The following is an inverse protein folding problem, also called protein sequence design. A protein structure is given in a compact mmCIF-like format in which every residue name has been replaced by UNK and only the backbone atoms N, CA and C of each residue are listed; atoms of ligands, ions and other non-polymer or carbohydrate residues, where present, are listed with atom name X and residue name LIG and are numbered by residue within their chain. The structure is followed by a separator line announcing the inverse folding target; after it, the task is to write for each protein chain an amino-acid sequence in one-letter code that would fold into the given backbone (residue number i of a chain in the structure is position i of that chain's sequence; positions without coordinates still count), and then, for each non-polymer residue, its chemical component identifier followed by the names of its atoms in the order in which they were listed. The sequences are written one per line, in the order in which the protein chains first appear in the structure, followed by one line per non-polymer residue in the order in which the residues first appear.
data_IF_403718066778
#
_entry.id   IF_403718066778
#
_cell.length_a   1.000
_cell.length_b   1.000
_cell.length_c   1.000
_cell.angle_alpha   90.00
_cell.angle_beta   90.00
_cell.angle_gamma   90.00
#
_symmetry.space_group_name_H-M   'P 1'
#
loop_
_entity.id
_entity.type
_entity.pdbx_description
1 polymer ?
#
# COMPACT_ATOMS: atom_id res chain seq x y z
N UNK A 1 8.65 36.46 17.24
CA UNK A 1 7.73 35.99 18.04
C UNK A 1 7.92 34.51 18.64
N UNK A 2 7.95 34.10 19.56
CA UNK A 2 8.37 32.85 20.03
C UNK A 2 7.14 32.12 19.97
N UNK A 3 7.48 30.57 19.16
CA UNK A 3 6.30 29.55 18.91
C UNK A 3 5.45 29.59 20.56
N UNK A 4 5.99 29.56 21.68
CA UNK A 4 5.74 29.60 23.03
C UNK A 4 4.48 30.57 23.23
N UNK A 5 4.65 32.22 22.69
CA UNK A 5 4.02 32.88 22.80
C UNK A 5 2.54 33.29 21.43
N UNK A 6 2.38 32.11 20.63
CA UNK A 6 1.67 32.02 19.99
C UNK A 6 0.65 30.73 20.57
N UNK A 7 1.46 29.97 20.68
CA UNK A 7 0.64 28.88 21.72
C UNK A 7 -0.35 29.44 22.88
N UNK A 8 0.28 30.24 23.42
CA UNK A 8 -0.74 31.23 24.70
C UNK A 8 -1.49 32.06 24.11
N UNK A 9 -1.18 32.50 23.25
CA UNK A 9 -2.45 33.66 22.38
C UNK A 9 -3.57 32.63 22.16
N UNK A 10 -2.96 31.88 20.86
CA UNK A 10 -4.56 30.76 20.57
C UNK A 10 -5.16 29.70 22.23
N UNK A 11 -4.42 29.27 22.85
CA UNK A 11 -4.90 28.85 23.99
C UNK A 11 -6.20 29.68 24.83
N UNK A 12 -5.97 31.01 25.11
CA UNK A 12 -6.49 32.50 25.56
C UNK A 12 -7.33 32.83 24.39
N UNK A 13 -7.59 32.42 23.38
CA UNK A 13 -8.40 33.40 22.53
C UNK A 13 -8.34 32.99 20.92
N UNK A 14 -8.26 31.50 21.22
CA UNK A 14 -8.61 30.98 19.57
C UNK A 14 -8.08 31.66 18.64
N UNK A 15 -8.30 31.15 17.73
CA UNK A 15 -7.89 31.53 15.95
C UNK A 15 -8.24 33.05 16.12
N UNK A 16 -8.93 33.33 16.72
CA UNK A 16 -9.58 34.93 16.69
C UNK A 16 -8.04 36.13 17.49
N UNK A 17 -7.57 35.30 18.42
CA UNK A 17 -6.05 36.38 19.01
C UNK A 17 -4.86 35.93 17.88
N UNK A 18 -5.18 34.98 17.40
CA UNK A 18 -3.78 35.16 16.42
C UNK A 18 -3.76 35.64 14.95
N UNK A 19 -4.93 36.22 14.73
CA UNK A 19 -5.09 37.38 13.90
C UNK A 19 -4.33 38.60 14.20
N UNK A 20 -3.29 39.14 13.47
CA UNK A 20 -2.74 40.23 13.54
C UNK A 20 -3.93 41.67 14.12
N UNK A 21 -3.61 42.66 15.15
CA UNK A 21 -4.23 43.79 14.86
C UNK A 21 -4.32 44.43 13.96
N UNK A 22 -5.24 44.58 13.05
CA UNK A 22 -5.10 45.27 12.00
C UNK A 22 -5.13 46.80 12.62
N UNK A 23 -3.63 47.52 12.32
CA UNK A 23 -3.70 48.93 12.46
C UNK A 23 -5.42 49.43 12.50
N UNK A 24 -5.76 50.02 13.60
CA UNK A 24 -6.79 50.80 13.56
C UNK A 24 -7.25 52.42 12.49
N UNK A 25 -7.61 51.98 11.78
CA UNK A 25 -7.74 53.01 10.41
C UNK A 25 -8.21 54.07 11.47
N UNK A 26 -7.65 55.27 11.52
CA UNK A 26 -8.35 56.74 12.06
C UNK A 26 -9.70 56.59 11.78
N UNK A 27 -10.70 56.34 12.78
CA UNK A 27 -11.93 56.86 12.65
C UNK A 27 -11.66 58.34 12.00
N UNK A 28 -12.08 58.28 11.24
CA UNK A 28 -12.67 60.08 10.88
C UNK A 28 -13.88 60.56 11.27
N UNK A 29 -14.04 61.59 11.80
CA UNK A 29 -15.13 62.23 12.01
C UNK A 29 -16.69 61.48 10.88
N UNK A 30 -17.73 61.22 11.71
CA UNK A 30 -18.53 60.82 10.77
C UNK A 30 -19.80 61.96 10.41
N UNK A 31 -19.07 62.99 10.00
CA UNK A 31 -19.42 64.43 9.83
C UNK A 31 -18.99 64.64 8.07
N UNK A 32 -18.36 63.65 7.43
CA UNK A 32 -18.29 63.92 6.20
C UNK A 32 -18.64 62.96 5.26
N UNK A 33 -19.35 62.18 5.41
CA UNK A 33 -20.46 60.83 5.06
C UNK A 33 -21.92 61.32 4.40
N UNK A 34 -21.55 62.78 4.93
CA UNK A 34 -23.60 62.82 4.15
C UNK A 34 -22.93 63.93 2.30
N UNK A 35 -22.09 63.58 2.02
CA UNK A 35 -22.16 64.29 0.46
C UNK A 35 -23.07 62.73 -0.30
N UNK A 36 -23.91 63.41 -1.32
CA UNK A 36 -24.32 62.73 -1.98
C UNK A 36 -23.50 62.07 -3.23
N UNK A 37 -23.15 60.16 -3.13
CA UNK A 37 -22.24 59.44 -3.43
C UNK A 37 -22.53 60.13 -5.35
N UNK A 38 -21.37 60.90 -5.85
CA UNK A 38 -22.16 61.10 -7.61
C UNK A 38 -22.48 59.51 -8.24
N UNK A 39 -23.21 59.92 -9.53
CA UNK A 39 -23.34 58.16 -10.13
C UNK A 39 -22.38 57.43 -10.45
N UNK A 40 -21.71 57.90 -10.79
CA UNK A 40 -20.83 57.39 -11.47
C UNK A 40 -19.77 56.39 -10.32
N UNK A 41 -19.85 57.26 -9.24
CA UNK A 41 -18.82 56.47 -8.11
C UNK A 41 -20.04 55.30 -7.37
N UNK A 42 -21.21 55.07 -7.56
CA UNK A 42 -22.23 54.22 -6.80
C UNK A 42 -22.06 53.19 -8.06
N UNK A 43 -22.10 53.64 -9.35
CA UNK A 43 -21.92 52.56 -10.52
C UNK A 43 -20.44 51.76 -9.88
N UNK A 44 -19.61 52.56 -10.02
CA UNK A 44 -18.21 51.61 -9.75
C UNK A 44 -18.08 50.98 -8.89
N UNK A 45 -19.16 51.07 -7.30
CA UNK A 45 -18.69 50.36 -6.35
C UNK A 45 -19.68 48.99 -6.60
N UNK A 46 -21.08 49.33 -7.16
CA UNK A 46 -21.59 48.23 -7.55
C UNK A 46 -21.24 46.91 -8.52
N UNK A 47 -20.39 47.98 -9.54
CA UNK A 47 -19.38 47.00 -10.27
C UNK A 47 -18.07 46.03 -9.71
N UNK A 48 -17.37 46.92 -8.54
CA UNK A 48 -16.43 46.34 -7.85
C UNK A 48 -17.55 44.97 -6.75
N UNK A 49 -18.65 45.65 -5.94
CA UNK A 49 -19.36 44.13 -5.16
C UNK A 49 -19.46 42.99 -6.20
N UNK A 50 -19.95 43.13 -7.53
CA UNK A 50 -20.61 42.34 -8.80
C UNK A 50 -18.78 41.35 -8.73
N UNK A 51 -18.27 42.12 -9.02
CA UNK A 51 -16.53 41.44 -9.42
C UNK A 51 -16.52 40.55 -8.02
N UNK A 52 -15.69 41.16 -7.23
CA UNK A 52 -16.12 40.40 -5.46
C UNK A 52 -16.43 39.36 -5.58
N UNK A 53 -18.10 39.41 -5.69
CA UNK A 53 -19.38 38.28 -5.39
C UNK A 53 -18.29 37.43 -6.34
N UNK A 54 -18.54 37.18 -7.52
CA UNK A 54 -18.05 36.46 -8.87
C UNK A 54 -16.75 35.82 -8.33
N UNK A 55 -15.88 36.52 -7.48
CA UNK A 55 -14.22 35.78 -6.88
C UNK A 55 -14.77 35.03 -6.13
N UNK A 56 -15.88 35.38 -4.89
CA UNK A 56 -16.10 34.69 -3.88
C UNK A 56 -16.70 33.19 -3.97
N UNK A 57 -17.52 33.17 -4.88
CA UNK A 57 -18.16 32.33 -5.49
C UNK A 57 -17.56 31.17 -6.42
N UNK A 58 -16.57 32.16 -7.46
CA UNK A 58 -15.77 31.13 -8.02
C UNK A 58 -14.83 30.34 -7.23
N UNK A 59 -14.08 30.68 -5.91
CA UNK A 59 -13.23 30.21 -5.13
C UNK A 59 -14.18 29.33 -3.98
N UNK A 60 -15.59 29.14 -3.73
CA UNK A 60 -16.51 28.50 -3.21
C UNK A 60 -16.40 27.35 -4.05
N UNK A 61 -16.85 27.52 -5.28
CA UNK A 61 -17.00 26.44 -6.61
C UNK A 61 -15.62 25.61 -6.86
N UNK A 62 -14.65 26.45 -6.48
CA UNK A 62 -13.30 25.68 -7.04
C UNK A 62 -12.75 24.81 -5.72
N UNK A 63 -13.35 25.04 -4.24
CA UNK A 63 -13.19 24.20 -3.04
C UNK A 63 -14.14 23.21 -2.95
N UNK A 64 -14.85 23.19 -3.33
CA UNK A 64 -15.92 22.00 -3.53
C UNK A 64 -15.13 20.95 -4.86
N UNK A 65 -14.75 21.29 -5.48
CA UNK A 65 -13.89 20.92 -6.92
C UNK A 65 -12.62 20.28 -6.07
N UNK A 66 -12.03 20.77 -5.54
CA UNK A 66 -10.89 20.64 -5.05
C UNK A 66 -11.02 19.16 -3.79
N UNK A 67 -12.34 19.28 -3.27
CA UNK A 67 -12.69 18.14 -1.70
C UNK A 67 -13.04 16.74 -2.23
N UNK A 68 -13.05 17.29 -3.78
CA UNK A 68 -13.38 15.68 -4.46
C UNK A 68 -12.53 15.49 -5.48
N UNK A 69 -11.66 15.81 -5.70
CA UNK A 69 -10.10 15.63 -6.63
C UNK A 69 -8.84 15.93 -5.57
N UNK A 70 -8.59 15.66 -4.41
CA UNK A 70 -7.39 16.51 -3.87
C UNK A 70 -6.08 16.41 -4.55
N UNK A 71 -5.87 15.77 -5.56
CA UNK A 71 -4.55 16.26 -6.65
C UNK A 71 -5.05 17.40 -7.10
N UNK A 72 -5.98 18.01 -7.28
CA UNK A 72 -6.30 19.67 -8.56
C UNK A 72 -5.44 21.00 -7.19
N UNK A 73 -4.47 21.42 -8.31
CA UNK A 73 -3.36 22.64 -8.14
C UNK A 73 -4.51 23.35 -7.88
N UNK A 74 -4.72 24.03 -7.19
CA UNK A 74 -5.32 25.67 -7.28
C UNK A 74 -4.49 26.62 -7.99
N UNK A 75 -3.19 26.78 -8.38
CA UNK A 75 -2.68 27.23 -9.19
C UNK A 75 -3.03 27.58 -10.87
N UNK A 76 -3.36 25.85 -10.96
CA UNK A 76 -3.07 25.08 -12.09
C UNK A 76 -4.59 24.76 -12.63
N UNK A 77 -5.62 25.25 -12.32
CA UNK A 77 -6.87 24.33 -12.48
C UNK A 77 -7.02 23.77 -14.10
N UNK A 78 -6.96 22.40 -14.39
CA UNK A 78 -7.32 22.34 -15.75
C UNK A 78 -8.46 22.40 -16.31
N UNK A 79 -8.45 22.78 -18.23
CA UNK A 79 -9.88 22.90 -18.63
C UNK A 79 -11.12 21.86 -17.98
N UNK A 80 -11.25 20.97 -18.02
CA UNK A 80 -11.87 20.12 -17.00
C UNK A 80 -12.58 20.63 -16.04
N UNK A 81 -11.86 21.07 -14.98
CA UNK A 81 -12.09 21.69 -13.75
C UNK A 81 -12.47 22.61 -13.66
N UNK A 82 -11.96 23.55 -14.91
CA UNK A 82 -12.75 24.88 -15.39
C UNK A 82 -14.27 24.56 -16.24
N UNK A 83 -14.18 23.63 -16.60
CA UNK A 83 -15.93 23.70 -16.93
C UNK A 83 -16.50 23.09 -16.13
N UNK A 84 -16.10 22.52 -15.07
CA UNK A 84 -16.97 21.98 -14.29
C UNK A 84 -17.84 23.40 -13.10
N UNK A 85 -16.66 24.04 -13.04
CA UNK A 85 -16.71 25.36 -12.20
C UNK A 85 -17.68 25.95 -12.72
N UNK A 86 -17.73 26.59 -14.28
CA UNK A 86 -18.13 27.12 -15.17
C UNK A 86 -19.50 26.50 -15.31
N UNK A 87 -19.66 25.43 -15.28
CA UNK A 87 -21.31 24.37 -15.51
C UNK A 87 -21.78 25.34 -14.24
N UNK A 88 -21.97 24.74 -12.82
CA UNK A 88 -21.95 25.12 -11.82
C UNK A 88 -22.42 26.38 -11.56
N UNK A 89 -21.88 27.33 -11.87
CA UNK A 89 -22.10 28.90 -11.67
C UNK A 89 -23.07 29.75 -12.97
N UNK A 90 -23.59 28.65 -13.95
CA UNK A 90 -23.79 29.14 -15.23
C UNK A 90 -25.27 29.47 -15.25
N UNK A 91 -26.24 29.25 -13.85
CA UNK A 91 -27.30 29.63 -13.54
C UNK A 91 -27.33 31.18 -12.82
N UNK A 92 -25.89 31.51 -12.19
CA UNK A 92 -26.36 32.51 -11.56
C UNK A 92 -25.65 33.84 -12.02
N UNK A 93 -24.26 33.22 -13.22
CA UNK A 93 -23.34 33.91 -14.32
C UNK A 93 -23.63 33.90 -15.70
N UNK A 94 -23.47 34.75 -16.73
CA UNK A 94 -23.65 34.55 -18.14
C UNK A 94 -22.47 33.98 -18.48
N UNK A 95 -22.21 32.90 -19.06
CA UNK A 95 -20.98 31.97 -19.68
C UNK A 95 -20.24 32.94 -20.37
N UNK A 96 -20.31 33.85 -21.23
CA UNK A 96 -19.31 34.83 -21.40
C UNK A 96 -18.63 35.51 -20.70
N UNK A 97 -18.71 36.04 -19.32
CA UNK A 97 -17.97 36.57 -18.48
C UNK A 97 -17.30 35.50 -17.65
N UNK A 98 -17.61 34.39 -17.45
CA UNK A 98 -17.19 33.00 -16.62
C UNK A 98 -15.87 32.54 -17.61
N UNK A 99 -15.91 32.60 -19.49
CA UNK A 99 -15.10 32.20 -19.70
C UNK A 99 -14.35 33.08 -20.00
N UNK A 100 -13.99 34.02 -19.82
CA UNK A 100 -13.07 35.99 -19.87
C UNK A 100 -12.42 35.37 -18.40
N UNK A 101 -13.11 35.28 -17.42
CA UNK A 101 -12.92 34.89 -16.02
C UNK A 101 -11.62 33.59 -16.17
N UNK A 102 -11.94 32.37 -16.30
CA UNK A 102 -11.09 31.61 -16.51
C UNK A 102 -10.14 31.70 -17.34
N UNK A 103 -10.38 32.33 -18.48
CA UNK A 103 -9.59 32.61 -19.70
C UNK A 103 -9.84 31.06 -20.58
N UNK A 104 -10.70 30.98 -20.62
CA UNK A 104 -10.93 29.38 -21.42
C UNK A 104 -11.55 29.86 -22.86
N UNK A 105 -11.55 29.41 -23.97
CA UNK A 105 -11.93 29.86 -25.11
C UNK A 105 -13.63 28.67 -25.15
N UNK A 106 -14.68 29.34 -25.39
CA UNK A 106 -15.70 28.62 -26.08
C UNK A 106 -16.20 27.11 -26.16
N UNK A 107 -15.36 26.94 -27.44
CA UNK A 107 -15.11 25.36 -27.71
C UNK A 107 -14.30 24.60 -26.87
N UNK A 108 -13.40 25.02 -25.94
CA UNK A 108 -12.78 24.52 -25.12
C UNK A 108 -14.04 24.11 -24.00
N UNK A 109 -14.77 24.74 -23.52
CA UNK A 109 -15.93 24.58 -22.50
C UNK A 109 -16.64 23.65 -23.13
N UNK A 110 -17.16 23.84 -24.57
CA UNK A 110 -18.37 22.74 -25.00
C UNK A 110 -17.80 21.49 -25.06
N UNK A 111 -16.31 21.69 -25.85
CA UNK A 111 -15.95 20.23 -25.76
C UNK A 111 -15.60 19.79 -24.56
N UNK A 112 -15.64 19.79 -23.11
CA UNK A 112 -15.03 19.73 -22.04
C UNK A 112 -16.65 19.30 -21.23
N UNK A 113 -17.64 19.57 -21.37
CA UNK A 113 -18.66 19.84 -21.24
C UNK A 113 -19.17 18.47 -21.75
N UNK A 114 -18.96 18.52 -23.48
CA UNK A 114 -19.74 16.98 -23.83
C UNK A 114 -18.72 15.76 -23.43
N UNK A 115 -17.48 16.42 -23.13
CA UNK A 115 -16.87 15.01 -22.30
C UNK A 115 -17.02 14.50 -21.18
N UNK A 116 -17.44 15.34 -20.59
CA UNK A 116 -18.25 15.24 -19.26
C UNK A 116 -20.10 14.24 -18.80
N UNK A 117 -20.30 15.07 -19.83
CA UNK A 117 -21.54 14.31 -20.03
C UNK A 117 -21.52 12.77 -20.49
N UNK A 118 -20.25 12.26 -21.53
CA UNK A 118 -20.65 10.98 -21.46
C UNK A 118 -20.04 10.11 -20.28
N UNK A 119 -20.72 8.80 -20.58
CA UNK A 119 -20.62 7.92 -19.85
C UNK A 119 -19.50 7.68 -19.65
N UNK A 120 -19.06 6.88 -18.69
CA UNK A 120 -17.65 5.80 -18.07
C UNK A 120 -17.61 5.05 -18.83
N UNK A 121 -16.71 4.85 -19.83
CA UNK A 121 -17.13 3.75 -20.51
C UNK A 121 -16.19 2.64 -19.90
N UNK A 122 -15.31 2.69 -18.76
CA UNK A 122 -15.10 1.91 -17.86
C UNK A 122 -15.96 1.33 -16.93
N UNK A 123 -17.06 2.32 -16.82
CA UNK A 123 -17.71 2.06 -15.60
C UNK A 123 -17.89 0.17 -15.42
N UNK A 124 -17.97 -0.57 -16.20
CA UNK A 124 -18.22 -2.55 -15.59
C UNK A 124 -17.25 -2.44 -15.63
N UNK A 125 -16.08 -2.19 -15.64
CA UNK A 125 -14.85 -2.79 -15.04
C UNK A 125 -13.86 -2.08 -13.77
N UNK A 126 -14.89 -0.64 -13.32
CA UNK A 126 -14.30 -0.24 -12.03
C UNK A 126 -14.78 -0.92 -10.81
N UNK A 127 -16.41 -1.72 -10.96
CA UNK A 127 -16.70 -2.24 -10.40
C UNK A 127 -16.06 -4.15 -10.23
N UNK A 128 -15.30 -4.91 -11.50
CA UNK A 128 -14.73 -5.87 -11.37
C UNK A 128 -13.04 -5.14 -10.63
N UNK A 129 -12.62 -4.06 -11.09
CA UNK A 129 -11.01 -4.32 -9.86
C UNK A 129 -11.66 -4.17 -8.84
N UNK A 130 -12.29 -3.23 -8.21
CA UNK A 130 -13.27 -3.42 -6.84
C UNK A 130 -13.51 -4.87 -6.36
N UNK A 131 -13.75 -5.77 -7.00
CA UNK A 131 -13.86 -7.59 -6.83
C UNK A 131 -12.59 -7.70 -6.51
N UNK A 132 -12.04 -8.06 -7.51
CA UNK A 132 -10.60 -8.65 -7.07
C UNK A 132 -9.53 -7.87 -6.44
N UNK A 133 -9.85 -6.91 -6.24
CA UNK A 133 -9.05 -6.39 -4.93
C UNK A 133 -9.08 -6.67 -3.75
N UNK A 134 -10.86 -6.76 -3.73
CA UNK A 134 -11.25 -7.46 -2.22
C UNK A 134 -11.20 -8.82 -1.90
N UNK A 135 -11.27 -9.60 -3.15
CA UNK A 135 -11.14 -11.13 -2.85
C UNK A 135 -9.48 -11.24 -2.78
N UNK A 136 -8.80 -10.18 -3.44
CA UNK A 136 -7.14 -10.46 -3.07
C UNK A 136 -6.79 -9.83 -1.57
N UNK A 137 -7.22 -9.74 -0.87
CA UNK A 137 -7.05 -9.33 0.56
C UNK A 137 -7.00 -7.84 0.58
N UNK A 138 -7.09 -7.03 -0.82
CA UNK A 138 -6.26 -5.41 -0.63
C UNK A 138 -5.13 -5.38 -0.88
N UNK A 139 -4.30 -6.64 -1.22
CA UNK A 139 -2.96 -6.60 -1.28
C UNK A 139 -2.03 -6.37 -3.15
N UNK A 140 -3.13 -6.54 -3.60
CA UNK A 140 -3.19 -6.63 -5.17
C UNK A 140 -2.77 -5.03 -5.63
N UNK A 141 -1.73 -4.87 -5.80
CA UNK A 141 -1.63 -3.09 -6.88
C UNK A 141 -1.71 -2.98 -8.00
N UNK A 142 -2.14 -2.50 -8.96
CA UNK A 142 -2.49 -2.45 -10.37
C UNK A 142 -1.58 -3.36 -11.35
N UNK A 143 -0.41 -3.68 -10.97
CA UNK A 143 0.17 -4.32 -12.17
C UNK A 143 -0.64 -6.06 -12.09
N UNK A 144 -0.65 -6.53 -10.10
CA UNK A 144 -1.09 -7.82 -10.29
C UNK A 144 -2.86 -7.42 -10.36
N UNK A 145 -3.46 -6.81 -10.41
CA UNK A 145 -4.92 -6.35 -10.76
C UNK A 145 -4.88 -6.26 -12.56
N UNK A 146 -3.96 -5.85 -12.97
CA UNK A 146 -3.86 -6.11 -14.60
C UNK A 146 -3.66 -7.32 -15.29
N UNK A 147 -2.52 -8.19 -14.48
CA UNK A 147 -2.58 -9.29 -14.88
C UNK A 147 -3.69 -10.51 -14.64
N UNK A 148 -4.19 -10.03 -13.37
CA UNK A 148 -5.92 -10.96 -12.80
C UNK A 148 -6.95 -10.78 -14.15
N UNK A 149 -6.79 -9.84 -14.33
CA UNK A 149 -8.17 -8.93 -15.31
C UNK A 149 -7.77 -10.14 -16.77
N UNK A 150 -6.36 -9.40 -17.35
CA UNK A 150 -6.02 -10.20 -18.14
C UNK A 150 -6.35 -12.25 -18.56
N UNK A 151 -6.44 -12.58 -16.83
CA UNK A 151 -6.52 -14.27 -17.10
C UNK A 151 -8.14 -14.31 -17.18
N UNK A 152 -8.69 -13.19 -16.93
CA UNK A 152 -10.18 -13.54 -16.86
C UNK A 152 -10.33 -12.94 -18.45
N UNK A 153 -9.96 -13.02 -19.21
CA UNK A 153 -10.14 -12.22 -20.80
C UNK A 153 -10.09 -10.71 -21.02
N UNK A 154 -10.60 -9.90 -19.65
CA UNK A 154 -10.02 -8.53 -20.11
C UNK A 154 -9.01 -7.89 -20.27
N UNK A 155 -8.78 -7.16 -21.48
CA UNK A 155 -7.73 -6.48 -21.89
C UNK A 155 -8.41 -5.11 -21.50
N UNK A 156 -7.46 -4.36 -20.69
CA UNK A 156 -6.95 -3.29 -20.35
C UNK A 156 -5.77 -2.59 -20.23
N UNK A 157 -4.95 -1.84 -20.89
CA UNK A 157 -3.86 -0.94 -20.32
C UNK A 157 -3.59 -0.88 -19.01
N UNK A 158 -2.49 -1.35 -18.58
CA UNK A 158 -2.01 -0.70 -17.16
C UNK A 158 -2.14 0.59 -16.58
N UNK A 159 -1.93 1.69 -17.72
CA UNK A 159 -2.27 3.40 -17.28
C UNK A 159 -3.73 3.29 -17.02
N UNK A 160 -4.47 2.39 -17.53
CA UNK A 160 -6.28 2.60 -17.11
C UNK A 160 -6.57 1.92 -15.59
N UNK A 161 -6.02 0.60 -15.67
CA UNK A 161 -6.21 0.03 -14.50
C UNK A 161 -5.72 1.03 -13.17
N UNK A 162 -4.42 1.25 -13.23
CA UNK A 162 -3.79 2.52 -12.43
C UNK A 162 -4.53 3.87 -11.91
N UNK A 163 -4.87 4.25 -13.03
CA UNK A 163 -6.01 5.14 -13.07
C UNK A 163 -7.46 5.00 -12.41
N UNK A 164 -7.95 4.03 -12.55
CA UNK A 164 -9.49 3.39 -11.90
C UNK A 164 -9.16 3.01 -10.32
N UNK A 165 -7.88 2.15 -10.11
CA UNK A 165 -7.41 2.47 -9.07
C UNK A 165 -7.32 3.54 -7.93
N UNK A 166 -6.68 4.78 -8.40
CA UNK A 166 -6.55 6.26 -8.09
C UNK A 166 -8.41 6.50 -7.94
N UNK A 167 -8.73 6.48 -8.97
CA UNK A 167 -10.31 7.28 -8.39
C UNK A 167 -10.99 6.55 -8.06
N UNK A 168 -10.71 5.38 -7.44
CA UNK A 168 -11.78 4.59 -6.56
C UNK A 168 -11.17 4.32 -5.06
N UNK A 169 -9.98 4.81 -5.09
CA UNK A 169 -8.59 5.15 -3.60
C UNK A 169 -8.79 3.55 -3.14
N UNK A 170 -8.16 2.61 -4.09
CA UNK A 170 -7.82 1.51 -3.92
C UNK A 170 -6.00 1.51 -3.66
N UNK A 171 -6.02 1.72 -2.03
CA UNK A 171 -4.52 2.07 -1.22
C UNK A 171 -4.26 0.47 -1.03
N UNK A 172 -2.83 -0.11 -1.78
CA UNK A 172 -2.39 -1.12 -1.03
C UNK A 172 -1.47 -0.50 0.28
N UNK A 173 -1.58 -1.24 1.46
CA UNK A 173 -0.63 -0.89 2.59
C UNK A 173 0.52 -1.34 2.19
N UNK A 174 1.56 -0.28 2.71
CA UNK A 174 3.25 -0.43 2.83
C UNK A 174 3.80 -0.36 4.13
N UNK A 175 3.98 -1.13 4.70
CA UNK A 175 4.72 -0.26 5.95
C UNK A 175 6.01 0.66 5.61
N UNK A 176 6.55 1.19 5.75
CA UNK A 176 8.03 1.69 5.75
C UNK A 176 9.01 0.87 6.52
N UNK A 177 10.08 0.22 5.46
CA UNK A 177 11.16 -0.73 6.20
C UNK A 177 11.92 0.04 7.28
N UNK A 178 12.48 -0.57 8.43
CA UNK A 178 13.40 -0.36 9.66
C UNK A 178 14.43 -0.73 9.32
N UNK A 179 15.16 0.09 9.43
CA UNK A 179 16.51 -0.82 9.12
C UNK A 179 17.21 -1.67 10.34
N UNK A 180 17.89 -2.61 10.26
CA UNK A 180 18.22 -3.64 10.90
C UNK A 180 19.99 -3.64 11.49
N UNK A 181 19.69 -3.82 12.62
CA UNK A 181 21.46 -4.36 13.12
C UNK A 181 21.60 -5.68 13.52
N UNK A 182 22.76 -5.86 12.97
CA UNK A 182 22.93 -7.64 13.64
C UNK A 182 23.74 -7.85 14.40
N UNK A 183 23.44 -8.93 15.44
CA UNK A 183 24.49 -9.13 16.81
C UNK A 183 25.86 -9.89 16.10
N UNK A 184 26.50 -9.37 16.94
CA UNK A 184 28.06 -9.91 16.93
C UNK A 184 28.34 -10.72 18.39
N UNK A 185 27.73 -12.15 18.35
CA UNK A 185 28.26 -12.98 19.21
C UNK A 185 27.76 -14.15 19.16
N UNK A 186 28.79 -14.89 18.53
CA UNK A 186 28.61 -16.36 18.73
C UNK A 186 30.62 -17.65 18.88
N UNK A 187 29.67 -18.94 19.45
CA UNK A 187 31.09 -19.39 19.75
C UNK A 187 30.69 -21.02 19.21
N UNK A 188 30.44 -21.16 17.88
CA UNK A 188 30.08 -22.75 17.75
C UNK A 188 30.87 -22.97 16.19
N UNK A 189 31.05 -24.27 15.44
CA UNK A 189 31.72 -25.04 14.12
C UNK A 189 31.26 -24.26 13.67
N UNK A 190 31.67 -23.99 12.62
CA UNK A 190 31.21 -23.21 11.37
C UNK A 190 30.51 -24.75 10.52
N UNK A 191 29.31 -24.54 9.97
CA UNK A 191 28.31 -25.16 9.19
C UNK A 191 28.55 -23.97 7.97
N UNK A 192 29.32 -24.56 6.77
CA UNK A 192 29.30 -24.09 5.22
C UNK A 192 28.06 -23.32 4.79
N UNK A 193 28.36 -22.55 4.37
CA UNK A 193 27.44 -21.41 3.52
C UNK A 193 27.22 -22.18 2.24
N UNK A 194 26.82 -23.21 2.14
CA UNK A 194 26.39 -24.26 0.47
C UNK A 194 25.68 -23.54 -0.69
N UNK A 195 24.62 -22.45 -0.28
CA UNK A 195 24.13 -21.63 -1.38
C UNK A 195 24.91 -20.36 -2.18
N UNK A 196 25.84 -20.22 -0.81
CA UNK A 196 26.57 -18.39 -1.01
C UNK A 196 25.75 -17.60 -1.94
N UNK A 197 24.86 -17.50 -1.30
CA UNK A 197 23.52 -16.61 -2.37
C UNK A 197 22.67 -16.39 -3.43
N UNK A 198 22.85 -17.88 -3.54
CA UNK A 198 22.38 -18.60 -4.92
C UNK A 198 21.01 -18.82 -4.66
N UNK A 199 20.03 -18.35 -4.34
CA UNK A 199 18.48 -18.78 -4.36
C UNK A 199 17.66 -19.10 -5.31
N UNK A 200 18.56 -19.34 -6.51
CA UNK A 200 17.76 -19.74 -7.75
C UNK A 200 17.80 -21.53 -7.92
N UNK A 201 16.77 -21.85 -7.85
CA UNK A 201 16.71 -23.38 -8.01
C UNK A 201 15.86 -24.24 -9.54
N UNK A 202 16.54 -24.84 -10.30
CA UNK A 202 16.08 -25.17 -11.47
C UNK A 202 15.19 -25.99 -11.32
N UNK A 203 14.31 -26.92 -10.55
CA UNK A 203 13.51 -28.04 -9.76
C UNK A 203 12.97 -27.53 -8.81
N UNK A 204 11.92 -28.17 -8.31
CA UNK A 204 11.04 -28.08 -7.11
C UNK A 204 12.13 -29.28 -5.80
N UNK A 205 12.12 -28.54 -4.79
CA UNK A 205 12.84 -29.46 -3.69
C UNK A 205 14.07 -29.57 -4.20
N UNK A 206 14.66 -28.56 -4.42
CA UNK A 206 16.38 -28.08 -4.43
C UNK A 206 17.00 -27.61 -3.66
N UNK A 207 16.71 -26.39 -3.20
CA UNK A 207 16.40 -26.00 -2.00
C UNK A 207 15.68 -25.49 -0.94
N UNK A 208 15.63 -25.33 0.26
CA UNK A 208 14.94 -24.52 0.90
C UNK A 208 14.97 -23.72 1.92
N UNK A 209 14.46 -22.79 2.04
CA UNK A 209 14.86 -21.76 3.08
C UNK A 209 13.93 -21.79 4.48
N UNK A 210 14.45 -21.42 5.54
CA UNK A 210 13.52 -21.47 6.76
C UNK A 210 14.10 -20.49 7.80
N UNK A 211 13.43 -20.01 8.08
CA UNK A 211 13.87 -18.78 9.47
C UNK A 211 12.57 -19.14 10.52
N UNK A 212 12.66 -18.51 11.69
CA UNK A 212 11.60 -17.84 12.80
C UNK A 212 11.32 -16.58 12.60
N UNK A 213 9.90 -16.21 12.58
CA UNK A 213 9.40 -14.82 12.81
C UNK A 213 8.32 -14.42 13.38
N UNK A 214 7.97 -13.61 14.47
CA UNK A 214 7.84 -13.33 15.73
C UNK A 214 6.28 -12.44 14.91
N UNK A 215 5.20 -12.62 15.38
CA UNK A 215 4.13 -11.96 15.77
C UNK A 215 3.69 -11.18 17.19
N UNK A 216 3.81 -10.42 17.78
CA UNK A 216 3.35 -9.36 18.54
C UNK A 216 2.08 -8.82 18.61
N UNK A 217 1.06 -9.69 19.17
CA UNK A 217 -0.58 -9.05 19.30
C UNK A 217 -0.62 -8.71 20.89
N UNK A 218 -1.51 -7.92 20.60
CA UNK A 218 -2.11 -7.77 22.56
C UNK A 218 -2.06 -8.75 23.31
N UNK A 219 -2.62 -9.81 22.87
CA UNK A 219 -2.51 -11.22 23.69
C UNK A 219 -1.87 -11.81 24.02
N UNK A 220 -0.72 -11.66 23.30
CA UNK A 220 0.87 -12.27 23.58
C UNK A 220 1.62 -12.56 22.25
N UNK A 221 2.54 -13.13 22.00
CA UNK A 221 3.91 -13.16 21.01
C UNK A 221 3.47 -14.96 20.41
N UNK A 222 3.48 -15.09 18.99
CA UNK A 222 3.25 -16.16 18.34
C UNK A 222 4.89 -16.08 17.36
N UNK A 223 4.92 -17.56 16.95
CA UNK A 223 6.31 -17.35 16.51
C UNK A 223 5.87 -18.33 14.68
N UNK A 224 6.15 -17.96 13.61
CA UNK A 224 5.97 -18.97 12.63
C UNK A 224 7.24 -19.13 12.29
N UNK A 225 7.87 -20.34 11.76
CA UNK A 225 8.64 -21.38 11.10
C UNK A 225 8.32 -22.01 10.02
N UNK A 226 8.31 -21.37 8.84
CA UNK A 226 8.09 -22.21 6.75
C UNK A 226 9.17 -22.86 6.60
N UNK A 227 9.02 -23.84 5.81
CA UNK A 227 9.81 -24.24 4.75
C UNK A 227 9.42 -23.55 3.69
N UNK A 228 9.86 -22.98 2.84
CA UNK A 228 9.97 -22.10 1.49
C UNK A 228 11.26 -22.86 0.32
N UNK A 229 10.43 -23.23 -0.61
CA UNK A 229 11.21 -23.75 -1.80
C UNK A 229 11.70 -22.31 -2.43
N UNK A 230 13.00 -22.53 -2.84
CA UNK A 230 13.56 -21.75 -3.91
C UNK A 230 13.20 -21.54 -5.38
N UNK A 231 12.26 -22.73 -5.82
CA UNK A 231 12.14 -22.43 -7.12
C UNK A 231 10.97 -21.60 -7.33
N UNK A 232 10.46 -21.95 -6.65
CA UNK A 232 8.98 -20.69 -7.18
C UNK A 232 8.07 -19.95 -5.72
N UNK A 233 8.92 -20.23 -4.72
CA UNK A 233 8.54 -19.70 -3.15
C UNK A 233 7.19 -19.91 -2.73
N UNK A 234 7.06 -21.73 -3.32
CA UNK A 234 6.16 -22.16 -2.40
C UNK A 234 6.35 -22.28 -1.03
N UNK A 235 5.78 -22.15 -0.05
CA UNK A 235 5.35 -22.59 1.25
C UNK A 235 5.29 -24.07 1.45
N UNK A 236 6.33 -24.81 1.38
CA UNK A 236 6.07 -26.27 1.58
C UNK A 236 5.48 -26.57 2.97
N UNK A 237 5.79 -26.23 3.82
CA UNK A 237 5.43 -26.91 5.27
C UNK A 237 5.37 -25.10 6.09
N UNK A 238 4.68 -25.08 7.10
CA UNK A 238 5.06 -24.86 8.54
C UNK A 238 4.27 -24.58 9.63
N UNK A 239 4.62 -24.45 10.69
CA UNK A 239 4.18 -24.33 12.20
C UNK A 239 4.32 -23.41 12.70
N UNK A 240 3.47 -23.02 13.46
CA UNK A 240 3.18 -21.78 14.28
C UNK A 240 3.00 -22.09 15.73
N UNK A 241 3.54 -21.66 16.82
CA UNK A 241 3.93 -22.07 18.61
C UNK A 241 3.91 -20.61 19.11
N UNK A 242 3.81 -20.93 20.26
CA UNK A 242 3.22 -19.79 21.24
C UNK A 242 5.25 -19.35 22.15
N UNK A 243 6.29 -20.71 21.18
CA UNK A 243 7.58 -19.79 21.82
C UNK A 243 8.47 -20.26 20.85
N UNK A 244 9.50 -19.57 20.24
CA UNK A 244 10.65 -20.27 19.26
C UNK A 244 11.68 -21.20 19.76
N UNK A 245 11.00 -22.54 20.00
CA UNK A 245 11.71 -23.50 20.50
C UNK A 245 12.23 -24.91 19.36
N UNK A 246 13.12 -25.91 19.79
CA UNK A 246 13.06 -26.89 19.20
C UNK A 246 11.98 -27.45 18.50
N UNK A 247 10.68 -28.01 19.31
CA UNK A 247 9.84 -28.39 18.89
C UNK A 247 9.05 -27.92 17.45
N UNK A 248 8.90 -26.31 17.32
CA UNK A 248 8.85 -25.78 16.66
C UNK A 248 9.04 -25.73 15.13
N UNK A 249 10.33 -25.91 15.57
CA UNK A 249 11.15 -26.53 14.05
C UNK A 249 11.21 -27.53 13.42
N UNK A 250 11.46 -28.61 14.58
CA UNK A 250 11.27 -30.05 14.32
C UNK A 250 10.42 -30.69 13.86
N UNK A 251 9.40 -30.00 13.81
CA UNK A 251 8.10 -30.66 13.57
C UNK A 251 7.33 -29.88 12.18
N UNK A 252 7.69 -28.86 11.73
CA UNK A 252 8.25 -28.46 10.63
C UNK A 252 8.90 -29.47 9.83
N UNK A 253 10.07 -29.84 10.33
CA UNK A 253 10.37 -30.53 9.15
C UNK A 253 10.64 -31.85 8.98
N UNK A 254 9.62 -32.29 10.16
CA UNK A 254 9.47 -33.69 10.28
C UNK A 254 8.24 -33.86 9.41
N UNK A 255 7.54 -33.03 9.25
CA UNK A 255 5.97 -32.93 8.67
C UNK A 255 6.52 -32.35 6.53
N UNK A 256 7.59 -31.52 6.61
CA UNK A 256 7.87 -31.50 5.27
C UNK A 256 8.66 -32.88 4.72
N UNK A 257 9.80 -33.26 5.57
CA UNK A 257 10.46 -34.70 4.82
C UNK A 257 9.15 -35.78 4.98
N UNK A 258 7.92 -36.08 5.51
CA UNK A 258 7.32 -37.09 5.12
C UNK A 258 6.17 -36.97 3.89
N UNK A 259 6.45 -35.63 3.33
CA UNK A 259 5.62 -35.50 1.79
C UNK A 259 6.79 -35.06 0.82
N UNK A 260 7.84 -35.37 0.90
CA UNK A 260 9.25 -35.10 0.31
C UNK A 260 9.40 -36.58 -0.12
N UNK A 261 9.50 -36.56 -1.89
CA UNK A 261 9.44 -37.50 -2.69
C UNK A 261 10.84 -38.08 -1.86
N UNK A 262 10.91 -39.66 -2.33
CA UNK A 262 12.27 -40.89 -1.83
C UNK A 262 13.26 -40.25 -2.09
N UNK A 263 13.57 -39.83 -3.47
CA UNK A 263 14.38 -39.90 -4.12
C UNK A 263 15.10 -38.12 -4.20
N UNK A 264 14.17 -37.12 -3.36
CA UNK A 264 14.90 -35.83 -3.38
C UNK A 264 15.50 -35.17 -2.40
N UNK A 265 16.28 -34.65 -2.49
CA UNK A 265 17.45 -34.22 -1.05
C UNK A 265 17.85 -33.01 -1.33
N UNK A 266 16.65 -31.66 -0.39
CA UNK A 266 16.62 -30.74 -0.68
C UNK A 266 17.90 -30.19 0.04
N UNK A 267 18.67 -29.34 -0.45
CA UNK A 267 19.58 -28.26 0.66
C UNK A 267 18.65 -27.21 1.30
N UNK A 268 18.87 -27.91 2.42
CA UNK A 268 17.98 -26.46 3.70
C UNK A 268 19.11 -25.61 4.00
N UNK A 269 18.71 -24.29 3.74
CA UNK A 269 19.29 -23.26 4.29
C UNK A 269 18.70 -22.68 5.71
N UNK A 270 19.33 -22.37 6.72
CA UNK A 270 18.91 -21.48 7.49
C UNK A 270 20.01 -20.26 7.65
N UNK A 271 19.50 -19.29 9.18
CA UNK A 271 20.46 -18.21 10.07
C UNK A 271 21.14 -19.38 10.86
N UNK A 272 21.86 -18.21 11.47
CA UNK A 272 22.58 -19.31 12.64
C UNK A 272 22.04 -19.31 14.16
N UNK A 273 20.57 -19.16 13.76
CA UNK A 273 19.96 -19.49 14.91
C UNK A 273 20.08 -21.19 15.71
N UNK A 274 19.76 -20.66 17.09
CA UNK A 274 20.36 -21.49 17.67
C UNK A 274 19.51 -23.56 17.30
N UNK A 275 18.19 -23.04 17.03
CA UNK A 275 17.38 -24.29 16.94
C UNK A 275 17.59 -24.56 16.12
N UNK A 276 18.29 -24.51 14.93
CA UNK A 276 18.86 -24.89 13.73
C UNK A 276 20.70 -25.90 13.71
N UNK A 277 20.75 -25.53 15.42
CA UNK A 277 22.27 -26.38 15.88
C UNK A 277 21.93 -27.01 17.06
N UNK A 278 20.81 -27.39 17.25
CA UNK A 278 20.72 -28.22 18.55
C UNK A 278 20.60 -29.62 18.13
N UNK A 279 20.75 -30.89 18.36
CA UNK A 279 21.10 -32.25 18.03
C UNK A 279 19.51 -32.68 17.23
N UNK A 280 18.43 -32.77 18.21
CA UNK A 280 17.08 -32.62 17.30
C UNK A 280 17.00 -32.74 15.55
N UNK A 281 17.37 -31.06 15.32
CA UNK A 281 17.39 -31.27 14.33
C UNK A 281 18.82 -31.81 13.37
N UNK A 282 19.60 -31.82 13.70
CA UNK A 282 20.94 -32.43 12.83
C UNK A 282 20.39 -33.95 12.69
N UNK A 283 20.01 -34.60 14.14
CA UNK A 283 19.84 -35.52 13.38
C UNK A 283 18.62 -36.16 12.53
N UNK A 284 17.89 -35.30 12.06
CA UNK A 284 16.90 -35.51 11.53
C UNK A 284 17.11 -35.02 9.97
N UNK A 285 18.16 -34.01 9.60
CA UNK A 285 18.76 -33.62 8.69
C UNK A 285 19.41 -35.14 8.15
N UNK A 286 20.29 -34.89 8.85
CA UNK A 286 21.30 -36.87 8.72
C UNK A 286 20.41 -38.35 8.56
N UNK A 287 19.55 -37.89 8.80
CA UNK A 287 18.35 -39.27 8.47
C UNK A 287 17.78 -39.13 7.72
N UNK A 288 17.34 -38.41 7.49
CA UNK A 288 16.65 -38.28 6.23
C UNK A 288 17.78 -37.81 4.55
N UNK A 289 18.83 -37.68 4.62
CA UNK A 289 20.02 -37.20 4.00
C UNK A 289 20.35 -36.15 3.15
N UNK A 290 19.56 -35.25 4.15
CA UNK A 290 19.52 -33.34 4.15
C UNK A 290 20.62 -32.82 4.25
N UNK A 291 20.82 -32.26 2.90
CA UNK A 291 22.44 -30.84 3.15
C UNK A 291 21.82 -29.89 4.02
N UNK A 292 22.78 -29.48 4.91
CA UNK A 292 22.60 -28.22 6.03
C UNK A 292 23.33 -27.03 5.03
N UNK A 293 23.06 -26.10 4.88
CA UNK A 293 23.37 -24.37 4.91
C UNK A 293 22.84 -23.33 5.61
N UNK A 294 23.94 -22.93 6.62
CA UNK A 294 24.23 -21.62 6.90
C UNK A 294 24.80 -20.54 6.64
N UNK A 295 23.95 -19.64 7.10
CA UNK A 295 24.05 -18.27 6.57
C UNK A 295 25.95 -17.91 6.80
N UNK A 296 26.77 -17.00 6.35
CA UNK A 296 27.57 -16.73 7.39
C UNK A 296 27.54 -15.83 8.63
N UNK A 297 28.37 -15.64 9.27
CA UNK A 297 28.58 -14.84 10.49
C UNK A 297 28.40 -13.31 10.60
N UNK A 298 27.29 -13.07 10.88
CA UNK A 298 27.27 -11.14 10.55
C UNK A 298 26.65 -10.60 9.26
N UNK A 299 26.24 -11.61 8.00
CA UNK A 299 26.29 -11.61 6.60
C UNK A 299 24.73 -12.28 6.84
N UNK A 300 23.66 -10.58 7.31
CA UNK A 300 22.38 -11.16 6.70
C UNK A 300 21.77 -10.93 5.27
N UNK A 301 22.61 -10.42 4.04
CA UNK A 301 22.21 -10.71 3.06
C UNK A 301 21.91 -12.43 2.86
N UNK A 302 22.71 -13.16 3.40
CA UNK A 302 22.72 -14.59 3.01
C UNK A 302 21.08 -15.25 3.32
N UNK A 303 20.63 -14.54 4.27
CA UNK A 303 19.10 -15.16 4.63
C UNK A 303 17.82 -14.26 3.58
N UNK A 304 18.41 -13.00 3.09
CA UNK A 304 17.40 -12.23 2.38
C UNK A 304 16.08 -12.59 1.48
N UNK A 305 16.32 -13.88 1.34
CA UNK A 305 15.53 -14.14 0.59
C UNK A 305 14.23 -14.85 1.69
N UNK A 306 14.37 -15.39 2.76
CA UNK A 306 13.63 -15.60 3.53
C UNK A 306 12.72 -14.34 4.23
N UNK A 307 13.70 -13.42 4.64
CA UNK A 307 13.68 -11.86 5.14
C UNK A 307 12.46 -11.05 4.36
N UNK A 308 12.87 -11.60 2.64
CA UNK A 308 11.74 -11.04 1.53
C UNK A 308 10.94 -11.38 1.79
N UNK A 309 10.11 -12.96 2.24
CA UNK A 309 8.79 -13.79 2.12
C UNK A 309 8.57 -13.00 3.44
N UNK A 310 9.24 -12.84 4.99
CA UNK A 310 8.37 -12.32 6.27
C UNK A 310 8.11 -10.83 5.87
N UNK A 311 9.12 -10.29 5.59
CA UNK A 311 8.55 -8.82 4.65
C UNK A 311 7.18 -8.74 4.36
N UNK A 312 7.06 -9.40 3.17
CA UNK A 312 5.90 -9.15 2.25
C UNK A 312 5.11 -10.39 2.95
N UNK A 313 5.03 -11.13 3.79
CA UNK A 313 3.89 -11.65 4.80
C UNK A 313 3.31 -10.58 5.63
N UNK A 314 4.02 -9.86 6.08
CA UNK A 314 3.80 -8.73 7.48
C UNK A 314 3.20 -7.61 6.94
N UNK A 315 3.60 -7.31 5.84
CA UNK A 315 2.76 -6.42 4.58
C UNK A 315 1.57 -6.84 4.72
N UNK A 316 1.21 -7.67 3.79
CA UNK A 316 0.53 -8.15 3.47
C UNK A 316 -1.02 -8.33 4.35
N UNK A 317 -0.52 -9.36 5.34
CA UNK A 317 -1.44 -9.65 6.37
C UNK A 317 -1.62 -9.19 7.67
N UNK A 318 -0.23 -8.48 8.37
CA UNK A 318 0.43 -8.28 9.68
C UNK A 318 0.04 -6.92 9.95
N UNK A 319 0.46 -6.36 9.26
CA UNK A 319 0.63 -5.11 9.36
C UNK A 319 -0.76 -3.84 9.09
N UNK A 320 -1.12 -2.76 9.22
CA UNK A 320 -2.18 -1.76 9.40
C UNK A 320 -3.33 -2.56 9.52
N UNK A 321 -3.53 -3.37 10.06
CA UNK A 321 -4.20 -4.03 10.81
C UNK A 321 -4.61 -3.83 12.33
N UNK A 322 -6.26 -3.80 12.91
CA UNK A 322 -5.88 -4.16 14.43
C UNK A 322 -6.18 -5.38 14.93
N UNK A 323 -5.54 -5.86 15.79
CA UNK A 323 -5.59 -7.45 16.04
C UNK A 323 -5.90 -7.71 17.50
N UNK A 324 -6.43 -6.29 18.39
CA UNK A 324 -7.44 -5.99 19.27
C UNK A 324 -8.61 -6.64 19.73
N UNK A 325 -8.69 -7.98 20.69
CA UNK A 325 -9.53 -8.46 21.03
C UNK A 325 -9.66 -9.75 19.75
N UNK A 326 -8.70 -10.51 18.88
CA UNK A 326 -8.55 -11.24 18.73
C UNK A 326 -7.84 -12.42 19.14
N UNK A 327 -7.91 -13.27 19.36
CA UNK A 327 -7.43 -14.47 20.25
C UNK A 327 -6.44 -15.32 19.47
N UNK A 328 -4.97 -15.67 19.99
CA UNK A 328 -3.76 -15.92 19.42
C UNK A 328 -4.82 -17.36 18.28
N UNK A 329 -5.43 -18.07 18.42
CA UNK A 329 -6.08 -19.16 17.83
C UNK A 329 -6.80 -18.70 16.56
N UNK A 330 -6.97 -17.67 16.43
CA UNK A 330 -7.96 -16.94 15.44
C UNK A 330 -6.84 -16.21 14.68
N UNK A 331 -5.81 -15.62 15.22
CA UNK A 331 -4.52 -15.63 14.27
C UNK A 331 -3.81 -16.55 13.62
N UNK A 332 -3.82 -17.50 14.04
CA UNK A 332 -3.24 -18.79 13.57
C UNK A 332 -4.21 -19.47 12.63
N UNK A 333 -5.40 -19.45 12.45
CA UNK A 333 -6.65 -19.22 11.21
C UNK A 333 -5.93 -18.35 10.43
N UNK A 334 -6.09 -16.92 10.62
CA UNK A 334 -5.99 -16.18 10.07
C UNK A 334 -4.57 -16.09 9.15
N UNK A 335 -3.69 -16.65 9.63
CA UNK A 335 -2.27 -16.77 8.98
C UNK A 335 -2.20 -18.28 7.79
N UNK A 336 -2.80 -19.16 8.72
CA UNK A 336 -3.07 -20.51 7.60
C UNK A 336 -3.67 -20.24 6.57
N UNK A 337 -4.90 -19.68 6.49
CA UNK A 337 -5.55 -19.13 5.60
C UNK A 337 -4.67 -18.22 4.69
N UNK A 338 -4.02 -16.94 5.09
CA UNK A 338 -2.87 -16.29 4.51
C UNK A 338 -1.49 -17.16 3.60
N UNK A 339 -1.35 -18.27 4.25
CA UNK A 339 -0.20 -18.79 3.42
C UNK A 339 -1.15 -19.96 2.19
N UNK A 340 -1.66 -20.40 2.73
CA UNK A 340 -3.01 -21.59 1.69
C UNK A 340 -3.59 -20.24 0.38
N UNK A 341 -3.78 -19.50 0.77
CA UNK A 341 -4.00 -18.07 -0.28
C UNK A 341 -3.01 -17.76 -1.03
N UNK A 342 -1.55 -17.56 -0.31
CA UNK A 342 -0.14 -17.16 -1.13
C UNK A 342 0.23 -18.17 -2.06
N UNK A 343 -0.41 -19.96 -1.43
CA UNK A 343 0.04 -21.17 -2.23
C UNK A 343 -0.02 -20.69 -4.09
N UNK A 344 -1.93 -21.09 -3.50
CA UNK A 344 -2.81 -21.28 -4.00
C UNK A 344 -2.95 -20.13 -5.20
N UNK A 345 -3.20 -18.70 -4.57
CA UNK A 345 -3.82 -17.56 -5.41
C UNK A 345 -3.04 -16.46 -5.71
N UNK A 346 -1.88 -16.46 -4.81
CA UNK A 346 -1.43 -15.37 -5.02
C UNK A 346 -0.69 -14.96 -6.18
N UNK A 347 -0.87 -14.40 -7.14
CA UNK A 347 0.28 -13.93 -8.26
C UNK A 347 1.49 -13.38 -8.42
N UNK A 348 2.25 -14.15 -8.54
CA UNK A 348 3.58 -13.69 -8.43
C UNK A 348 4.01 -13.11 -10.33
N UNK A 349 4.60 -12.34 -10.29
CA UNK A 349 5.01 -11.66 -11.79
C UNK A 349 6.24 -12.23 -12.03
N UNK A 350 6.95 -13.16 -11.26
CA UNK A 350 8.55 -13.37 -11.78
C UNK A 350 7.52 -15.27 -12.03
N UNK A 351 6.76 -15.54 -11.93
CA UNK A 351 6.42 -16.69 -12.68
C UNK A 351 5.49 -16.48 -13.71
N UNK A 352 5.46 -15.42 -14.65
CA UNK A 352 4.34 -15.30 -15.24
C UNK A 352 3.07 -14.98 -15.33
N UNK A 353 2.97 -14.31 -13.37
CA UNK A 353 1.87 -13.82 -13.51
C UNK A 353 0.74 -14.88 -12.86
N UNK A 354 1.32 -15.89 -12.08
CA UNK A 354 0.20 -16.89 -11.76
C UNK A 354 1.12 -17.40 -10.23
N UNK A 355 0.27 -18.06 -9.33
CA UNK A 355 0.56 -18.61 -7.79
C UNK A 355 1.22 -19.58 -8.10
N UNK A 356 2.28 -20.04 -7.25
CA UNK A 356 3.42 -21.30 -7.11
C UNK A 356 2.37 -22.48 -7.52
N UNK A 357 1.56 -23.01 -6.73
CA UNK A 357 0.90 -24.08 -6.91
C UNK A 357 0.19 -23.79 -8.73
N UNK A 358 -0.15 -23.15 -9.20
CA UNK A 358 -0.64 -23.21 -10.21
C UNK A 358 0.72 -22.71 -11.60
N UNK A 359 1.77 -22.43 -10.57
CA UNK A 359 3.14 -23.00 -11.51
C UNK A 359 3.52 -23.71 -11.90
N UNK A 360 3.45 -24.90 -10.80
CA UNK A 360 3.53 -25.96 -10.61
C UNK A 360 3.17 -26.83 -11.52
N UNK A 361 1.76 -26.70 -11.46
CA UNK A 361 0.61 -27.44 -12.30
C UNK A 361 0.83 -27.12 -13.93
N UNK A 362 1.42 -26.14 -13.89
CA UNK A 362 1.68 -25.34 -15.52
C UNK A 362 2.80 -26.49 -16.24
N UNK A 363 3.53 -26.48 -15.60
CA UNK A 363 4.72 -27.44 -15.55
C UNK A 363 4.51 -28.75 -15.86
N UNK A 364 3.50 -29.14 -15.50
CA UNK A 364 3.48 -30.51 -15.20
C UNK A 364 4.04 -31.25 -13.82
N UNK A 365 4.48 -30.61 -12.44
CA UNK A 365 4.86 -30.86 -11.33
C UNK A 365 3.63 -30.71 -10.78
N UNK A 366 3.27 -31.48 -9.81
CA UNK A 366 2.47 -31.89 -8.77
C UNK A 366 2.76 -31.91 -7.75
N UNK A 367 2.39 -30.73 -6.77
CA UNK A 367 3.06 -30.73 -5.47
C UNK A 367 2.62 -31.84 -4.44
#
# INVERSE_FOLDING_TARGET
MSIYAWRRKYQKHGMIGLMAKKNSIPRQPLSEIDAPLQSDELEALRTQIRELQLEVDVLKETIEVLKKDPGADLAGLKNREKAVIIGALGKKYALPTLLVYFNMARSSYYYQKASLSKPDKYMRYREKIKSLFRENRGVYGYRRLHQALKQEGIILSEKVVRQIMKDENLVVFGAKQKKYSSYLGEITPEVENVLCRNFHADNPNEKWLTDITEFALPEGKLYLSPLIDCFDGLVVNWTVGRSPNAALVNTMLDQAIAVLPEEQRPIIHTDRGCHYRWPGWIERMERAGLTRSMSQKGCSPDNSACEGFFGRLKNEMFYGRSWVGISLDDFVRELDDYINWYNSKRIKLSLGGVSPLEYRHKLGLFA
#
